data_IF_012301893792
#
_entry.id   IF_012301893792
#
_cell.length_a   1.000
_cell.length_b   1.000
_cell.length_c   1.000
_cell.angle_alpha   90.00
_cell.angle_beta   90.00
_cell.angle_gamma   90.00
#
_symmetry.space_group_name_H-M   'P 1'
#
loop_
_entity.id
_entity.type
_entity.pdbx_description
1 polymer ?
#
# COMPACT_ATOMS: atom_id res chain seq x y z
N UNK A 1 27.84 25.13 -11.25
CA UNK A 1 26.37 24.01 -10.86
C UNK A 1 25.72 24.47 -9.77
N UNK A 2 25.74 25.62 -9.76
CA UNK A 2 24.79 26.50 -8.26
C UNK A 2 23.62 27.36 -8.80
N UNK A 3 23.43 27.42 -10.02
CA UNK A 3 22.12 28.20 -10.87
C UNK A 3 20.93 27.37 -10.91
N UNK A 4 21.10 26.04 -10.75
CA UNK A 4 19.89 24.94 -10.67
C UNK A 4 19.24 25.62 -9.10
N UNK A 5 19.85 25.79 -8.12
CA UNK A 5 18.75 26.39 -6.88
C UNK A 5 18.24 27.46 -7.20
N UNK A 6 18.75 28.52 -8.16
CA UNK A 6 17.63 29.69 -8.34
C UNK A 6 16.29 30.01 -9.13
N UNK A 7 16.24 28.46 -9.77
CA UNK A 7 14.93 28.14 -10.61
C UNK A 7 14.22 27.10 -9.59
N UNK A 8 14.88 26.51 -9.24
CA UNK A 8 14.50 25.47 -8.12
C UNK A 8 14.35 25.85 -7.02
N UNK A 9 13.24 26.48 -6.09
CA UNK A 9 12.92 26.57 -4.70
C UNK A 9 13.30 25.36 -3.85
N UNK A 10 14.43 25.20 -2.99
CA UNK A 10 15.48 24.06 -2.61
C UNK A 10 14.33 23.23 -1.79
N UNK A 11 13.72 23.78 -1.26
CA UNK A 11 12.52 23.17 -0.10
C UNK A 11 11.50 22.02 -1.00
N UNK A 12 10.86 23.10 -2.05
CA UNK A 12 9.93 22.57 -3.26
C UNK A 12 10.54 21.23 -3.59
N UNK A 13 12.09 21.14 -3.72
CA UNK A 13 12.72 20.07 -4.85
C UNK A 13 13.09 18.77 -3.69
N UNK A 14 13.26 19.36 -2.23
CA UNK A 14 13.54 17.96 -1.39
C UNK A 14 12.62 17.04 -1.21
N UNK A 15 11.31 18.29 -0.41
CA UNK A 15 10.13 17.54 -0.03
C UNK A 15 9.68 17.11 -1.57
N UNK A 16 9.10 17.89 -2.81
CA UNK A 16 8.73 17.18 -3.86
C UNK A 16 9.46 15.05 -4.08
N UNK A 17 10.92 15.30 -3.90
CA UNK A 17 11.79 14.23 -3.35
C UNK A 17 11.35 13.19 -2.61
N UNK A 18 11.02 13.62 -1.51
CA UNK A 18 10.34 12.89 0.00
C UNK A 18 8.92 12.35 -0.91
N UNK A 19 8.44 13.08 -0.80
CA UNK A 19 6.77 12.62 -1.38
C UNK A 19 6.69 11.62 -2.56
N UNK A 20 7.72 11.97 -3.34
CA UNK A 20 7.92 11.26 -4.66
C UNK A 20 8.16 9.71 -4.06
N UNK A 21 9.52 9.57 -3.77
CA UNK A 21 10.00 8.10 -3.02
C UNK A 21 8.98 7.91 -1.50
N UNK A 22 8.57 8.43 -1.45
CA UNK A 22 7.02 8.11 0.12
C UNK A 22 6.01 7.40 -0.86
N UNK A 23 5.16 8.02 -1.57
CA UNK A 23 4.30 7.37 -2.34
C UNK A 23 4.40 6.25 -3.08
N UNK A 24 5.90 6.25 -4.00
CA UNK A 24 5.97 4.80 -4.25
C UNK A 24 6.50 3.81 -3.49
N UNK A 25 6.66 4.07 -2.17
CA UNK A 25 6.79 3.03 -1.25
C UNK A 25 5.19 2.41 -0.91
N UNK A 26 4.69 3.53 -0.64
CA UNK A 26 3.05 3.20 -0.02
C UNK A 26 2.53 2.03 -1.37
N UNK A 27 2.84 2.45 -2.60
CA UNK A 27 1.97 2.07 -3.77
C UNK A 27 2.70 0.44 -3.72
N UNK A 28 4.28 0.23 -4.00
CA UNK A 28 4.31 -0.88 -3.42
C UNK A 28 3.75 -1.45 -2.33
N UNK A 29 3.71 -1.31 -1.04
CA UNK A 29 3.10 -2.16 -0.40
C UNK A 29 1.59 -2.10 -0.50
N UNK A 30 1.32 -1.28 -1.34
CA UNK A 30 -0.70 -1.71 -1.09
C UNK A 30 -0.43 -2.52 -2.50
N UNK A 31 0.17 -2.67 -3.09
CA UNK A 31 0.47 -4.27 -4.06
C UNK A 31 0.79 -5.13 -3.50
N UNK A 32 2.06 -5.23 -2.80
CA UNK A 32 1.68 -6.69 -1.64
C UNK A 32 1.13 -7.05 -0.86
N UNK A 33 -0.21 -6.30 -0.28
CA UNK A 33 -0.78 -5.95 1.11
C UNK A 33 -2.59 -6.62 -0.04
N UNK A 34 -2.48 -6.46 -1.21
CA UNK A 34 -3.48 -6.87 -2.28
C UNK A 34 -3.31 -8.52 -2.89
N UNK A 35 -2.40 -9.27 -2.60
CA UNK A 35 -1.77 -10.19 -2.92
C UNK A 35 -1.99 -11.13 -2.23
N UNK A 36 -3.18 -12.15 -2.08
CA UNK A 36 -3.44 -12.86 -1.15
C UNK A 36 -1.87 -14.03 -0.56
N UNK A 37 -1.31 -13.70 -1.04
CA UNK A 37 0.50 -14.54 -0.73
C UNK A 37 0.93 -13.88 0.18
N UNK A 38 0.76 -12.14 0.42
CA UNK A 38 1.64 -11.24 0.53
C UNK A 38 0.93 -10.25 2.00
N UNK A 39 -0.53 -10.52 2.06
CA UNK A 39 -1.33 -10.02 2.81
C UNK A 39 -1.41 -10.32 4.12
N UNK A 40 -0.36 -10.00 5.27
CA UNK A 40 -0.06 -10.21 6.35
C UNK A 40 -1.39 -9.71 7.65
N UNK A 41 -2.19 -8.46 7.07
CA UNK A 41 -3.20 -7.99 7.77
C UNK A 41 -4.26 -8.64 7.57
N UNK A 42 -4.62 -9.55 6.45
CA UNK A 42 -6.23 -10.16 5.75
C UNK A 42 -6.27 -11.72 5.58
N UNK A 43 -5.14 -11.71 4.77
CA UNK A 43 -5.16 -13.39 4.84
C UNK A 43 -3.95 -14.49 4.99
N UNK A 44 -4.49 -15.13 6.84
CA UNK A 44 -4.52 -16.26 7.28
C UNK A 44 -4.51 -17.37 5.69
N UNK A 45 -3.43 -17.84 5.28
CA UNK A 45 -3.20 -18.80 4.46
C UNK A 45 -4.15 -18.67 3.02
N UNK A 46 -4.28 -19.73 2.27
CA UNK A 46 -5.03 -19.81 0.71
C UNK A 46 -7.10 -19.80 0.56
N UNK A 47 -7.09 -18.93 0.37
CA UNK A 47 -8.40 -18.57 -0.40
C UNK A 47 -9.67 -19.35 0.98
N UNK A 48 -9.63 -19.08 1.82
CA UNK A 48 -10.92 -19.47 2.44
C UNK A 48 -11.07 -18.80 3.84
N UNK A 49 -11.45 -17.24 3.50
CA UNK A 49 -12.44 -16.37 4.42
C UNK A 49 -13.55 -15.71 3.79
N UNK A 50 -13.94 -15.79 2.70
CA UNK A 50 -15.23 -15.34 2.11
C UNK A 50 -16.11 -16.19 1.96
N UNK A 51 -16.78 -17.05 2.56
CA UNK A 51 -17.91 -18.34 2.85
C UNK A 51 -18.49 -18.26 3.94
N UNK A 52 -17.89 -17.67 5.28
CA UNK A 52 -18.32 -18.20 6.76
C UNK A 52 -19.20 -17.24 7.32
N UNK A 53 -20.23 -16.44 6.64
CA UNK A 53 -20.85 -15.56 7.54
C UNK A 53 -22.45 -14.89 6.69
N UNK A 54 -22.73 -16.45 5.99
CA UNK A 54 -24.50 -16.37 6.07
C UNK A 54 -24.65 -17.94 6.91
N UNK A 55 -25.83 -17.82 7.81
CA UNK A 55 -26.49 -18.18 8.70
C UNK A 55 -26.15 -19.79 8.88
N UNK A 56 -26.04 -19.94 10.13
CA UNK A 56 -26.42 -21.40 10.86
C UNK A 56 -27.42 -22.35 10.21
N UNK A 57 -26.56 -23.18 10.45
CA UNK A 57 -27.68 -24.89 9.88
C UNK A 57 -29.04 -24.71 11.19
N UNK A 58 -29.82 -24.41 10.25
CA UNK A 58 -31.45 -25.24 10.54
C UNK A 58 -31.42 -26.57 11.40
N UNK A 59 -31.70 -26.82 12.47
CA UNK A 59 -31.45 -28.48 12.96
C UNK A 59 -32.70 -28.66 13.02
N UNK A 60 -33.88 -29.06 12.68
CA UNK A 60 -34.92 -29.87 12.87
C UNK A 60 -35.17 -31.23 12.17
#
# INVERSE_FOLDING_TARGET
MWRMWLLFDPRRVLTALGVFLFALAILIHFILLSTPRFDWIGAGGPAMTMQQQSSMPANK
#
